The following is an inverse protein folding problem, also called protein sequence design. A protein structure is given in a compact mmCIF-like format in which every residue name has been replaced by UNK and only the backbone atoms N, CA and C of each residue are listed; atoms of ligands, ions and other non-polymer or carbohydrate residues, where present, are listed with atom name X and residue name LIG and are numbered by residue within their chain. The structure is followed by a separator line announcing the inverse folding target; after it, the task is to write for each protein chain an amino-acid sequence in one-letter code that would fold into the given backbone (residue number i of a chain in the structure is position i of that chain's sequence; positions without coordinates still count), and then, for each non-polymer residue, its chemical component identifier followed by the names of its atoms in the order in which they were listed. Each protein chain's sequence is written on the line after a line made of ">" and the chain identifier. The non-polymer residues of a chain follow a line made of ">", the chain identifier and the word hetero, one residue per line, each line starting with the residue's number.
data_IF_470760165674
#
_entry.id   IF_470760165674
#
_cell.length_a   1.000
_cell.length_b   1.000
_cell.length_c   1.000
_cell.angle_alpha   90.00
_cell.angle_beta   90.00
_cell.angle_gamma   90.00
#
_symmetry.space_group_name_H-M   'P 1'
#
loop_
_entity.id
_entity.type
_entity.pdbx_description
1 polymer ?
#
# COMPACT_ATOMS: atom_id res chain seq x y z
N UNK A 1 -15.59 18.07 30.85
CA UNK A 1 -14.39 16.55 30.28
C UNK A 1 -14.36 16.51 28.74
N UNK A 2 -13.10 17.57 28.35
CA UNK A 2 -13.46 17.34 26.77
C UNK A 2 -12.50 16.20 26.28
N UNK A 3 -13.07 15.20 25.41
CA UNK A 3 -12.31 14.21 24.96
C UNK A 3 -10.61 14.62 23.86
N UNK A 4 -9.87 14.58 24.07
CA UNK A 4 -8.69 14.60 22.95
C UNK A 4 -8.69 12.91 22.80
N UNK A 5 -8.70 13.31 21.06
CA UNK A 5 -8.79 12.06 20.36
C UNK A 5 -6.73 11.92 20.73
N UNK A 6 -6.44 10.64 21.40
CA UNK A 6 -5.16 10.76 21.49
C UNK A 6 -4.87 9.86 19.88
N UNK A 7 -4.04 10.88 19.28
CA UNK A 7 -2.67 11.40 18.03
C UNK A 7 -1.89 9.98 18.12
N UNK A 8 -2.50 8.52 18.07
CA UNK A 8 -1.61 7.41 18.16
C UNK A 8 -0.58 7.37 16.89
N UNK A 9 0.43 7.77 17.21
CA UNK A 9 1.52 7.78 16.02
C UNK A 9 2.28 6.13 16.34
N UNK A 10 1.01 5.30 15.58
CA UNK A 10 0.99 3.73 16.20
C UNK A 10 1.71 3.29 14.60
N UNK A 11 2.95 2.07 15.31
CA UNK A 11 3.51 1.76 14.61
C UNK A 11 2.53 0.77 13.74
N UNK A 12 2.64 1.40 11.96
CA UNK A 12 1.48 0.17 11.13
C UNK A 12 1.96 -1.79 11.37
N UNK A 13 1.70 -2.20 11.54
CA UNK A 13 1.66 -3.49 11.87
C UNK A 13 1.92 -3.90 10.40
N UNK A 14 3.08 -4.42 10.35
CA UNK A 14 4.05 -4.81 9.15
C UNK A 14 3.77 -5.97 8.47
N UNK A 15 3.35 -5.87 6.84
CA UNK A 15 2.82 -6.78 6.01
C UNK A 15 3.79 -8.37 6.88
N UNK A 16 3.22 -9.51 6.97
CA UNK A 16 3.30 -10.55 6.98
C UNK A 16 2.49 -11.23 5.67
N UNK A 17 3.67 -11.39 4.93
CA UNK A 17 3.42 -11.62 3.31
C UNK A 17 3.12 -13.32 3.79
N UNK A 18 1.61 -13.11 2.91
CA UNK A 18 0.71 -14.66 3.26
C UNK A 18 0.66 -14.49 1.31
N UNK A 19 -0.62 -15.77 1.39
CA UNK A 19 -1.04 -15.85 -0.20
C UNK A 19 -1.99 -14.84 -0.16
N UNK A 20 -2.40 -14.00 0.56
CA UNK A 20 -3.82 -13.19 0.52
C UNK A 20 -3.07 -11.83 0.25
N UNK A 21 -2.58 -11.44 0.87
CA UNK A 21 -1.22 -10.32 0.50
C UNK A 21 -0.55 -10.34 -0.63
N UNK A 22 0.33 -11.29 -0.93
CA UNK A 22 0.72 -11.17 -2.12
C UNK A 22 -0.52 -10.72 -3.48
N UNK A 23 -1.78 -11.89 -3.00
CA UNK A 23 -2.47 -11.76 -4.16
C UNK A 23 -2.88 -10.02 -4.53
N UNK A 24 -3.76 -9.65 -3.64
CA UNK A 24 -3.44 -8.06 -3.79
C UNK A 24 -2.97 -7.14 -4.10
N UNK A 25 -1.45 -7.12 -3.39
CA UNK A 25 -0.27 -6.72 -4.23
C UNK A 25 -0.21 -6.93 -5.41
N UNK A 26 -0.57 -7.87 -5.88
CA UNK A 26 -0.20 -8.14 -7.52
C UNK A 26 -0.85 -7.59 -8.30
N UNK A 27 -2.86 -7.64 -7.52
CA UNK A 27 -3.94 -6.78 -8.90
C UNK A 27 -3.58 -5.33 -8.00
N UNK A 28 -3.55 -4.77 -6.79
CA UNK A 28 -2.58 -3.39 -7.15
C UNK A 28 -1.61 -3.11 -8.45
N UNK A 29 -0.26 -4.20 -8.61
CA UNK A 29 0.76 -3.58 -9.20
C UNK A 29 -0.34 -3.83 -11.05
N UNK A 30 -1.04 -4.90 -11.21
CA UNK A 30 -1.78 -4.49 -12.09
C UNK A 30 -2.28 -3.49 -12.70
N UNK A 31 -3.06 -2.59 -11.64
CA UNK A 31 -3.77 -1.80 -11.52
C UNK A 31 -3.20 -0.75 -12.27
N UNK A 32 -2.32 -0.26 -11.67
CA UNK A 32 -1.02 0.63 -11.91
C UNK A 32 -0.29 1.05 -12.93
N UNK A 33 -0.12 -0.72 -13.67
CA UNK A 33 0.63 -0.85 -15.16
C UNK A 33 -0.66 -0.50 -15.85
N UNK A 34 -1.98 -0.54 -15.99
CA UNK A 34 -3.34 -0.53 -16.91
C UNK A 34 -2.97 1.21 -16.69
N UNK A 35 -2.40 1.83 -15.61
CA UNK A 35 -2.53 3.25 -15.80
C UNK A 35 -1.27 4.37 -16.18
N UNK A 36 -0.47 3.34 -16.93
CA UNK A 36 0.80 3.86 -17.63
C UNK A 36 1.96 3.97 -16.60
N UNK A 37 2.23 3.40 -15.09
CA UNK A 37 2.67 3.93 -13.97
C UNK A 37 3.50 3.03 -14.29
N UNK A 38 4.41 2.19 -15.25
CA UNK A 38 5.15 1.38 -15.36
C UNK A 38 5.51 1.46 -17.18
N UNK A 39 6.42 2.39 -17.62
CA UNK A 39 6.32 2.55 -19.03
C UNK A 39 7.37 1.63 -19.26
N UNK A 40 8.36 0.96 -18.45
CA UNK A 40 9.36 0.54 -19.24
C UNK A 40 9.29 -0.94 -18.31
N UNK A 41 10.70 -1.26 -17.50
CA UNK A 41 10.35 -2.40 -16.23
C UNK A 41 10.14 -2.16 -15.36
N UNK A 42 9.88 -0.75 -14.72
CA UNK A 42 9.75 -0.44 -13.52
C UNK A 42 8.70 0.79 -13.24
N UNK A 43 8.30 0.82 -12.49
CA UNK A 43 7.53 1.46 -11.81
C UNK A 43 8.08 3.11 -11.63
N UNK A 44 7.41 3.72 -12.45
CA UNK A 44 7.48 5.38 -11.96
C UNK A 44 7.65 5.74 -10.17
N UNK A 45 8.07 6.69 -10.12
CA UNK A 45 8.35 7.16 -8.51
C UNK A 45 6.79 7.15 -7.43
N UNK A 46 6.14 8.13 -8.44
CA UNK A 46 4.30 8.43 -8.48
C UNK A 46 3.64 6.85 -8.34
N UNK A 47 3.75 6.20 -9.32
CA UNK A 47 3.48 4.61 -9.28
C UNK A 47 3.54 3.73 -8.07
N UNK A 48 4.54 3.91 -7.40
CA UNK A 48 5.14 3.20 -6.47
C UNK A 48 4.67 3.53 -5.42
N UNK A 49 4.40 5.19 -4.89
CA UNK A 49 3.90 5.50 -3.88
C UNK A 49 2.44 5.26 -4.04
N UNK A 50 1.68 5.17 -4.90
CA UNK A 50 0.37 4.94 -4.76
C UNK A 50 0.36 3.13 -5.28
N UNK A 51 0.88 2.48 -5.54
CA UNK A 51 0.94 1.18 -5.29
C UNK A 51 1.00 1.10 -3.79
N UNK A 52 1.87 1.17 -2.95
CA UNK A 52 2.39 1.50 -1.19
C UNK A 52 0.75 1.98 -0.11
N UNK A 53 0.80 3.47 -1.20
CA UNK A 53 -0.30 3.83 -0.31
C UNK A 53 -2.00 3.16 -0.75
N UNK A 54 -2.19 2.16 -2.13
CA UNK A 54 -3.24 1.71 -1.49
C UNK A 54 -3.02 0.49 -1.10
N UNK A 55 -2.08 -0.25 -1.18
CA UNK A 55 -1.69 -1.58 -0.58
C UNK A 55 -2.26 -1.60 1.31
N UNK A 56 -1.77 -0.35 1.78
CA UNK A 56 -1.87 -0.27 3.02
C UNK A 56 -3.20 0.13 3.18
N UNK A 57 -4.17 0.70 2.44
CA UNK A 57 -5.55 1.45 2.65
C UNK A 57 -6.23 0.18 2.23
N UNK A 58 -5.65 -1.13 1.58
CA UNK A 58 -6.80 -2.59 1.43
C UNK A 58 -6.18 -2.96 2.66
N UNK A 59 -5.28 -3.55 3.03
CA UNK A 59 -4.92 -4.46 3.63
C UNK A 59 -4.98 -3.45 5.23
N UNK A 60 -4.71 -2.63 5.42
CA UNK A 60 -4.27 -2.29 7.26
C UNK A 60 -2.53 -2.35 7.47
N UNK A 61 -1.95 -3.10 6.64
CA UNK A 61 -0.87 -3.40 6.89
C UNK A 61 0.29 -2.09 5.84
N UNK A 62 1.05 -2.01 6.17
CA UNK A 62 2.35 -1.50 6.35
C UNK A 62 3.39 -2.49 5.47
N UNK A 63 3.48 -2.23 3.66
CA UNK A 63 4.50 -2.77 3.15
C UNK A 63 6.01 -2.08 3.74
N UNK A 64 6.77 -3.23 4.43
CA UNK A 64 7.88 -3.41 4.54
C UNK A 64 7.87 -4.98 5.12
#
# INVERSE_FOLDING_TARGET
>A
MSTSAVEVSGEKVKAMWDKRLTEIFCDICIKEILKGNRPGTHFTKDGWLKIMTSFEKETGKAYS
#
